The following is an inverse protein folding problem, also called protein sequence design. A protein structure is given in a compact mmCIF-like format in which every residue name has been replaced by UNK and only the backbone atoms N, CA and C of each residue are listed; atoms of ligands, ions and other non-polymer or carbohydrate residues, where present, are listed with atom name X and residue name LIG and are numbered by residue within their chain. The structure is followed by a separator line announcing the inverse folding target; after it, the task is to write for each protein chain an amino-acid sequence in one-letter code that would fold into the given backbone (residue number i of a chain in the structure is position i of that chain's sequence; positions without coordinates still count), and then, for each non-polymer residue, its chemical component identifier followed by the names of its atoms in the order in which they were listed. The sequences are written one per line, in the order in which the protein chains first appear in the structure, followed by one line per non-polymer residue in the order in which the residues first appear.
data_IF_640139967437
#
_entry.id   IF_640139967437
#
_cell.length_a   1.000
_cell.length_b   1.000
_cell.length_c   1.000
_cell.angle_alpha   90.00
_cell.angle_beta   90.00
_cell.angle_gamma   90.00
#
_symmetry.space_group_name_H-M   'P 1'
#
loop_
_entity.id
_entity.type
_entity.pdbx_description
1 polymer ?
#
# COMPACT_ATOMS: atom_id res chain seq x y z
N UNK A 1 6.95 20.11 12.63
CA UNK A 1 7.70 19.30 12.63
C UNK A 1 7.42 18.28 13.97
N UNK A 2 6.93 16.91 13.24
CA UNK A 2 6.40 15.63 14.11
C UNK A 2 7.54 14.97 14.65
N UNK A 3 7.50 14.93 16.03
CA UNK A 3 8.57 13.84 16.61
C UNK A 3 8.35 12.80 16.04
N UNK A 4 9.07 11.77 16.11
CA UNK A 4 9.72 10.50 15.90
C UNK A 4 8.67 9.56 17.06
N UNK A 5 7.89 9.94 17.81
CA UNK A 5 7.36 9.43 18.81
C UNK A 5 6.13 8.76 18.64
N UNK A 6 5.28 8.43 17.29
CA UNK A 6 3.97 7.86 17.14
C UNK A 6 4.16 6.30 16.26
N UNK A 7 5.02 5.84 15.97
CA UNK A 7 5.52 4.85 15.46
C UNK A 7 5.27 3.82 15.89
N UNK A 8 4.47 2.53 17.00
CA UNK A 8 4.53 1.92 17.86
C UNK A 8 4.70 0.63 16.73
N UNK A 9 5.32 -0.64 17.52
CA UNK A 9 5.56 -1.65 16.95
C UNK A 9 4.00 -2.06 16.44
N UNK A 10 3.01 -2.33 17.48
CA UNK A 10 1.97 -2.99 17.10
C UNK A 10 1.63 -1.77 15.69
N UNK A 11 1.70 -0.49 15.99
CA UNK A 11 1.52 0.07 14.20
C UNK A 11 2.31 -0.98 13.18
N UNK A 12 3.42 -0.71 13.11
CA UNK A 12 4.23 -1.71 12.21
C UNK A 12 3.53 -2.64 12.28
N UNK A 13 3.45 -3.94 12.33
CA UNK A 13 2.77 -5.11 12.51
C UNK A 13 1.22 -5.20 11.83
N UNK A 14 0.28 -4.05 12.57
CA UNK A 14 -0.49 -3.34 11.37
C UNK A 14 -0.42 -2.58 10.03
N UNK A 15 0.94 -2.15 9.85
CA UNK A 15 1.16 -1.66 8.72
C UNK A 15 1.50 -2.46 7.53
N UNK A 16 2.47 -3.49 7.75
CA UNK A 16 3.33 -4.28 7.14
C UNK A 16 3.04 -6.02 7.15
N UNK A 17 2.47 -6.45 5.73
CA UNK A 17 2.60 -7.83 5.69
C UNK A 17 3.76 -8.53 4.96
N UNK A 18 4.19 -9.59 5.77
CA UNK A 18 4.85 -10.55 5.00
C UNK A 18 4.46 -11.83 4.83
N UNK A 19 4.08 -12.33 3.64
CA UNK A 19 3.58 -13.43 3.48
C UNK A 19 2.15 -14.08 3.40
N UNK A 20 1.59 -14.21 2.12
CA UNK A 20 0.13 -14.90 2.52
C UNK A 20 0.52 -16.21 2.25
N UNK A 21 0.06 -17.19 2.69
CA UNK A 21 -0.16 -18.73 2.30
C UNK A 21 -0.44 -18.61 0.83
N UNK A 22 0.01 -19.98 -0.01
CA UNK A 22 -0.98 -20.10 -1.59
C UNK A 22 -2.04 -20.78 -1.14
N UNK A 23 -2.70 -20.56 0.58
CA UNK A 23 -4.17 -20.57 0.09
C UNK A 23 -5.51 -19.38 0.14
N UNK A 24 -4.79 -18.07 -0.04
CA UNK A 24 -5.46 -17.18 -0.90
C UNK A 24 -6.10 -15.96 0.18
N UNK A 25 -5.71 -15.33 1.87
CA UNK A 25 -6.35 -14.82 2.69
C UNK A 25 -5.89 -13.72 2.59
N UNK A 26 -5.66 -13.23 1.35
CA UNK A 26 -5.09 -11.74 0.95
C UNK A 26 -5.60 -11.09 1.75
N UNK A 27 -7.28 -10.77 1.55
CA UNK A 27 -8.11 -9.62 1.54
C UNK A 27 -7.94 -9.15 3.26
N UNK A 28 -8.40 -10.00 3.65
CA UNK A 28 -8.25 -9.68 5.20
C UNK A 28 -7.40 -8.96 6.14
N UNK A 29 -6.26 -9.14 6.11
CA UNK A 29 -5.20 -8.86 6.35
C UNK A 29 -4.85 -7.51 5.69
N UNK A 30 -4.77 -7.20 4.51
CA UNK A 30 -4.37 -5.94 3.47
C UNK A 30 -5.80 -5.54 3.90
N UNK A 31 -6.61 -5.17 4.20
CA UNK A 31 -8.17 -4.35 4.00
C UNK A 31 -7.98 -3.58 5.64
N UNK A 32 -7.85 -4.73 6.05
CA UNK A 32 -7.43 -3.77 8.09
C UNK A 32 -6.27 -2.97 8.35
N UNK A 33 -5.51 -3.36 7.08
CA UNK A 33 -4.19 -2.54 7.47
C UNK A 33 -4.74 -1.08 6.48
N UNK A 34 -4.87 -0.96 5.36
CA UNK A 34 -5.45 0.29 4.70
C UNK A 34 -6.11 0.69 5.19
N UNK A 35 -7.56 -0.01 5.84
CA UNK A 35 -8.56 1.37 6.61
C UNK A 35 -7.66 2.03 7.67
N UNK A 36 -7.07 1.12 8.37
CA UNK A 36 -6.08 1.94 9.62
C UNK A 36 -5.09 2.76 8.74
N UNK A 37 -4.75 2.91 8.19
CA UNK A 37 -3.75 3.60 7.34
C UNK A 37 -4.09 4.93 6.63
N UNK A 38 -5.64 5.05 5.91
CA UNK A 38 -6.10 5.81 5.04
C UNK A 38 -6.22 7.09 6.06
N UNK A 39 -6.77 7.18 6.76
CA UNK A 39 -7.35 8.28 8.24
C UNK A 39 -5.10 9.12 8.33
N UNK A 40 -4.24 8.45 8.59
CA UNK A 40 -2.92 8.62 8.78
C UNK A 40 -2.37 9.24 7.93
N UNK A 41 -2.64 9.16 6.55
CA UNK A 41 -2.02 9.57 5.54
C UNK A 41 -2.87 10.74 4.57
N UNK A 42 -4.23 10.84 5.16
CA UNK A 42 -4.90 12.14 4.53
C UNK A 42 -4.49 13.18 5.13
N UNK A 43 -4.69 14.33 4.80
CA UNK A 43 -4.25 15.71 4.68
C UNK A 43 -4.94 16.03 5.68
N UNK A 44 -5.09 16.77 7.19
CA UNK A 44 -5.62 17.32 8.08
C UNK A 44 -7.08 17.95 7.74
N UNK A 45 -7.22 18.12 6.54
CA UNK A 45 -8.78 19.12 6.01
C UNK A 45 -9.51 18.19 5.69
N UNK A 46 -8.69 16.83 5.39
CA UNK A 46 -9.67 16.00 4.67
C UNK A 46 -9.94 14.77 5.66
N UNK A 47 -11.23 14.15 4.79
CA UNK A 47 -11.65 12.69 5.31
C UNK A 47 -10.98 11.62 4.54
N UNK A 48 -10.42 10.67 5.17
CA UNK A 48 -10.30 9.27 4.29
C UNK A 48 -11.58 8.61 3.59
N UNK A 49 -11.44 8.05 2.88
CA UNK A 49 -12.53 7.43 2.43
C UNK A 49 -12.19 5.93 1.52
N UNK A 50 -13.24 5.85 1.24
CA UNK A 50 -13.27 4.25 0.10
C UNK A 50 -13.52 4.44 -1.09
N UNK A 51 -12.58 3.96 -2.00
CA UNK A 51 -13.03 4.34 -3.78
C UNK A 51 -13.93 4.09 -4.03
N UNK A 52 -14.92 2.52 -3.81
CA UNK A 52 -15.68 1.73 -3.89
C UNK A 52 -16.74 2.62 -3.76
N UNK A 53 -17.03 3.45 -2.42
CA UNK A 53 -18.07 4.69 -2.08
C UNK A 53 -17.91 5.97 -3.42
N UNK A 54 -17.15 6.35 -3.83
CA UNK A 54 -17.47 6.95 -4.95
C UNK A 54 -17.26 6.40 -6.29
N UNK A 55 -17.44 5.47 -6.12
CA UNK A 55 -18.25 4.65 -7.43
C UNK A 55 -18.99 4.21 -8.14
N UNK A 56 -19.55 3.99 -6.46
CA UNK A 56 -21.35 3.32 -6.40
C UNK A 56 -22.35 4.99 -6.60
N UNK A 57 -21.44 6.35 -6.80
CA UNK A 57 -22.46 7.26 -7.16
C UNK A 57 -23.77 7.03 -8.71
N UNK A 58 -25.11 7.03 -8.06
CA UNK A 58 -25.57 6.75 -9.07
C UNK A 58 -26.05 7.67 -10.03
N UNK A 59 -25.97 8.67 -10.27
CA UNK A 59 -26.53 9.85 -10.77
C UNK A 59 -24.96 10.09 -11.69
N UNK A 60 -24.13 9.59 -11.77
CA UNK A 60 -22.76 10.33 -12.40
C UNK A 60 -22.44 8.96 -13.60
N UNK A 61 -22.00 9.00 -14.47
CA UNK A 61 -21.15 7.85 -15.35
C UNK A 61 -19.61 7.76 -14.92
N UNK A 62 -19.16 6.81 -15.10
CA UNK A 62 -17.79 6.18 -15.11
C UNK A 62 -16.95 7.26 -14.90
N UNK A 63 -16.74 7.56 -16.11
CA UNK A 63 -15.73 8.93 -16.12
C UNK A 63 -15.92 9.89 -15.16
N UNK A 64 -17.19 10.51 -14.91
CA UNK A 64 -17.44 11.31 -13.98
C UNK A 64 -17.40 10.38 -12.47
N UNK A 65 -17.18 9.30 -12.17
CA UNK A 65 -17.12 9.23 -10.49
C UNK A 65 -15.25 8.79 -10.37
N UNK A 66 -14.77 8.95 -11.70
CA UNK A 66 -13.57 8.45 -11.83
C UNK A 66 -12.70 10.25 -11.52
N UNK A 67 -13.46 11.08 -12.21
CA UNK A 67 -12.67 12.23 -11.69
C UNK A 67 -13.26 13.20 -10.30
N UNK A 68 -14.29 12.58 -9.78
CA UNK A 68 -14.30 12.63 -8.57
C UNK A 68 -13.14 12.02 -7.66
N UNK A 69 -12.96 10.92 -7.80
CA UNK A 69 -11.79 10.01 -7.63
C UNK A 69 -10.69 11.17 -7.01
N UNK A 70 -10.60 11.35 -8.76
CA UNK A 70 -8.80 12.31 -8.74
C UNK A 70 -8.89 13.22 -8.41
N UNK A 71 -9.85 14.28 -7.88
CA UNK A 71 -10.05 15.50 -7.56
C UNK A 71 -9.71 14.92 -5.83
N UNK A 72 -10.45 14.00 -5.46
CA UNK A 72 -10.66 13.66 -3.93
C UNK A 72 -9.27 13.49 -3.71
N UNK A 73 -8.36 12.81 -4.74
CA UNK A 73 -7.06 12.21 -3.91
C UNK A 73 -5.87 13.43 -4.33
N UNK A 74 -6.02 14.34 -5.18
CA UNK A 74 -5.59 15.75 -5.41
C UNK A 74 -5.32 16.24 -4.48
N UNK A 75 -6.78 16.25 -3.79
CA UNK A 75 -6.80 17.42 -2.70
C UNK A 75 -6.44 16.97 -1.29
N UNK A 76 -5.74 15.54 -1.40
CA UNK A 76 -4.48 14.98 -0.12
C UNK A 76 -6.38 14.00 0.51
N UNK A 77 -7.40 13.59 -0.15
CA UNK A 77 -8.25 12.40 0.71
C UNK A 77 -7.47 11.35 -0.08
N UNK A 78 -7.16 10.73 1.04
CA UNK A 78 -6.27 9.21 0.94
C UNK A 78 -7.67 8.26 0.66
N UNK A 79 -7.62 7.48 -0.22
CA UNK A 79 -8.77 6.32 -0.71
C UNK A 79 -8.57 4.84 0.03
N UNK A 80 -9.00 4.10 0.27
CA UNK A 80 -9.09 2.58 0.33
C UNK A 80 -9.42 2.29 -0.72
N UNK A 81 -9.05 1.41 -1.64
CA UNK A 81 -9.33 0.24 -2.84
C UNK A 81 -8.80 -1.00 -2.74
N UNK A 82 -9.84 -2.17 -2.98
CA UNK A 82 -9.96 -3.23 -2.65
C UNK A 82 -10.82 -3.61 -4.00
N UNK A 83 -9.97 -4.58 -4.61
CA UNK A 83 -10.04 -5.43 -6.31
C UNK A 83 -9.34 -6.30 -6.22
N UNK A 84 -9.72 -6.92 -7.37
CA UNK A 84 -9.09 -8.09 -7.87
C UNK A 84 -7.49 -8.04 -8.58
N UNK A 85 -6.88 -8.43 -8.21
CA UNK A 85 -5.36 -8.15 -8.81
C UNK A 85 -4.82 -8.25 -9.87
N UNK A 86 -5.65 -8.48 -10.62
CA UNK A 86 -6.35 -8.47 -11.98
C UNK A 86 -6.58 -6.71 -12.49
N UNK A 87 -7.14 -6.08 -11.52
CA UNK A 87 -7.38 -4.86 -11.73
C UNK A 87 -6.94 -3.78 -10.85
N UNK A 88 -6.28 -3.88 -9.88
CA UNK A 88 -5.99 -2.97 -9.46
C UNK A 88 -4.49 -2.90 -8.74
N UNK A 89 -3.54 -4.10 -9.32
CA UNK A 89 -2.28 -3.69 -8.89
C UNK A 89 -1.06 -3.37 -10.26
N UNK A 90 -0.14 -2.62 -9.04
CA UNK A 90 0.94 -2.12 -10.45
C UNK A 90 1.66 -3.26 -11.28
N UNK A 91 2.58 -2.87 -11.96
CA UNK A 91 3.00 -3.25 -13.47
C UNK A 91 3.86 -4.11 -13.09
N UNK A 92 4.35 -3.94 -11.69
CA UNK A 92 5.53 -5.17 -11.10
C UNK A 92 4.74 -6.17 -10.01
N UNK A 93 3.83 -5.61 -9.57
CA UNK A 93 2.86 -7.01 -8.61
C UNK A 93 2.77 -8.15 -8.97
N UNK A 94 3.17 -9.05 -7.84
CA UNK A 94 2.84 -10.13 -8.06
C UNK A 94 1.36 -10.88 -8.07
N UNK A 95 0.59 -9.88 -7.54
CA UNK A 95 -0.57 -9.73 -7.55
C UNK A 95 -1.68 -9.70 -9.52
N UNK A 96 -0.55 -9.10 -10.29
CA UNK A 96 -0.97 -8.48 -11.89
C UNK A 96 -1.98 -10.14 -12.17
N UNK A 97 -1.23 -11.29 -11.93
CA UNK A 97 -2.09 -12.25 -12.29
C UNK A 97 -2.83 -13.09 -11.57
N UNK A 98 -3.20 -12.52 -10.12
CA UNK A 98 -3.85 -13.29 -9.01
C UNK A 98 -5.58 -12.41 -9.40
N UNK A 99 -6.30 -13.63 -9.38
CA UNK A 99 -7.73 -13.31 -9.44
C UNK A 99 -8.20 -13.30 -7.61
N UNK A 100 -7.28 -13.50 -7.20
CA UNK A 100 -7.32 -13.06 -5.58
C UNK A 100 -7.68 -11.31 -5.14
N UNK A 101 -8.18 -11.21 -4.40
CA UNK A 101 -8.66 -9.76 -4.00
C UNK A 101 -7.23 -9.34 -3.20
N UNK A 102 -6.78 -7.33 -3.42
CA UNK A 102 -6.03 -7.23 -2.66
C UNK A 102 -6.30 -5.92 -1.96
N UNK A 103 -5.98 -5.53 -1.02
CA UNK A 103 -5.72 -4.14 -0.94
C UNK A 103 -4.62 -2.42 -0.60
N UNK A 104 -5.03 -1.81 -0.42
CA UNK A 104 -3.64 -0.98 -0.44
C UNK A 104 -4.72 0.88 -0.50
N UNK A 105 -3.98 1.48 -0.32
CA UNK A 105 -4.40 2.96 0.28
C UNK A 105 -3.90 4.10 -1.20
N UNK A 106 -5.01 4.61 -2.07
CA UNK A 106 -4.19 5.96 -2.91
C UNK A 106 -4.13 6.96 -2.20
N UNK A 107 -3.30 7.89 -2.88
CA UNK A 107 -2.79 8.99 -2.44
C UNK A 107 -2.99 10.24 -3.41
N UNK A 108 -2.39 10.10 -4.45
CA UNK A 108 -2.33 11.31 -5.47
C UNK A 108 -2.59 10.45 -6.38
N UNK A 109 -2.95 11.00 -8.17
CA UNK A 109 -2.96 10.74 -9.19
C UNK A 109 -1.95 11.60 -9.95
N UNK A 110 -0.98 11.21 -10.25
CA UNK A 110 0.23 12.16 -11.26
C UNK A 110 -0.05 11.48 -13.01
N UNK A 111 0.46 12.94 -13.52
CA UNK A 111 0.48 12.39 -14.93
C UNK A 111 2.14 12.21 -15.33
N UNK A 112 2.43 11.39 -16.18
CA UNK A 112 3.64 11.51 -16.92
C UNK A 112 3.77 12.14 -18.28
N UNK A 113 5.04 12.42 -18.04
CA UNK A 113 5.38 12.67 -19.47
C UNK A 113 5.17 13.14 -20.89
N UNK A 114 4.00 11.53 -21.22
CA UNK A 114 3.58 11.03 -22.36
C UNK A 114 2.09 11.49 -22.02
N UNK A 115 1.35 12.37 -21.01
CA UNK A 115 0.36 12.71 -20.81
C UNK A 115 -0.47 11.22 -20.10
N UNK A 116 -0.05 9.96 -19.78
CA UNK A 116 -0.48 9.09 -19.15
C UNK A 116 -0.72 9.28 -17.83
N UNK A 117 -1.68 9.28 -17.25
CA UNK A 117 -1.81 9.17 -15.88
C UNK A 117 -2.08 7.85 -14.74
N UNK A 118 -1.09 8.23 -13.77
CA UNK A 118 -1.10 7.36 -13.08
C UNK A 118 -1.06 7.45 -11.18
N UNK A 119 -1.61 6.17 -10.89
CA UNK A 119 -2.45 6.22 -9.41
C UNK A 119 -1.17 6.24 -8.31
N UNK A 120 -1.17 6.98 -7.31
CA UNK A 120 0.39 7.11 -6.21
C UNK A 120 -0.80 6.41 -5.39
N UNK A 121 -0.12 5.10 -4.96
CA UNK A 121 -0.53 4.44 -3.76
C UNK A 121 0.32 3.93 -2.85
N UNK A 122 0.38 3.91 -1.51
CA UNK A 122 1.13 3.04 -0.16
C UNK A 122 0.08 1.92 -0.39
N UNK A 123 1.59 0.59 -0.61
CA UNK A 123 0.95 -0.75 -0.62
C UNK A 123 1.22 -1.29 1.05
N UNK A 124 0.99 -1.84 2.00
CA UNK A 124 1.73 -2.19 3.48
C UNK A 124 2.29 -3.64 3.11
N UNK A 125 1.55 -4.81 1.83
CA UNK A 125 2.51 -5.80 1.45
C UNK A 125 3.52 -5.28 0.73
N UNK A 126 5.06 -6.14 1.97
CA UNK A 126 6.05 -5.94 1.69
C UNK A 126 6.28 -7.25 0.64
N UNK A 127 5.67 -8.08 0.43
CA UNK A 127 5.48 -9.14 -0.27
C UNK A 127 5.11 -8.98 -1.69
N UNK A 128 4.46 -7.72 -2.18
CA UNK A 128 4.00 -7.42 -2.97
C UNK A 128 4.73 -7.44 -4.24
N UNK A 129 5.92 -7.33 -4.39
CA UNK A 129 7.04 -7.04 -4.99
C UNK A 129 8.68 -7.46 -4.69
N UNK A 130 9.27 -8.07 -5.62
CA UNK A 130 10.72 -8.66 -5.30
C UNK A 130 10.98 -7.66 -4.91
N UNK A 131 11.19 -6.36 -5.12
CA UNK A 131 12.49 -5.11 -4.87
C UNK A 131 11.92 -5.40 -3.35
N UNK A 132 10.51 -4.64 -3.29
CA UNK A 132 10.02 -4.57 -1.81
C UNK A 132 10.29 -5.55 -0.66
N UNK A 133 10.42 -6.72 -1.30
CA UNK A 133 10.50 -7.76 -0.54
C UNK A 133 12.21 -8.08 -0.15
N UNK A 134 13.07 -8.08 -1.00
CA UNK A 134 14.06 -7.76 -1.01
C UNK A 134 14.87 -6.98 0.08
N UNK A 135 13.99 -5.51 -0.27
CA UNK A 135 14.73 -4.52 1.15
C UNK A 135 14.28 -4.47 2.13
N UNK A 136 13.30 -5.12 2.18
CA UNK A 136 12.42 -5.44 3.98
C UNK A 136 13.46 -6.47 4.34
N UNK A 137 13.80 -7.87 3.58
CA UNK A 137 14.48 -9.21 4.05
C UNK A 137 15.63 -7.85 4.85
N UNK A 138 16.45 -7.69 3.53
CA UNK A 138 17.94 -6.88 3.80
C UNK A 138 17.99 -5.99 5.04
N UNK A 139 16.92 -4.83 5.44
CA UNK A 139 16.69 -3.69 5.90
C UNK A 139 16.67 -4.86 7.79
N UNK A 140 15.84 -5.71 8.33
CA UNK A 140 15.20 -6.63 8.92
C UNK A 140 16.60 -7.32 9.14
N UNK A 141 17.24 -8.32 8.75
CA UNK A 141 18.30 -9.03 8.76
C UNK A 141 19.78 -8.49 9.12
N UNK A 142 19.83 -7.00 8.53
CA UNK A 142 20.85 -6.08 9.17
C UNK A 142 20.69 -5.72 10.40
N UNK A 143 19.27 -5.39 10.82
CA UNK A 143 19.15 -4.72 12.18
C UNK A 143 19.44 -6.17 13.47
N UNK A 144 19.82 -7.59 13.07
CA UNK A 144 19.73 -8.53 13.70
C UNK A 144 20.92 -9.11 13.96
N UNK A 145 21.70 -8.63 13.10
CA UNK A 145 23.15 -9.54 12.74
C UNK A 145 23.46 -10.73 12.44
N UNK A 146 22.30 -11.37 11.44
CA UNK A 146 22.22 -12.28 11.11
C UNK A 146 22.54 -12.96 9.71
N UNK A 147 23.85 -13.97 9.89
CA UNK A 147 24.35 -14.91 8.52
C UNK A 147 23.00 -15.59 8.74
N UNK A 148 21.79 -15.89 8.60
CA UNK A 148 21.13 -17.29 8.34
C UNK A 148 20.22 -16.21 6.96
N UNK A 149 20.84 -16.95 5.55
CA UNK A 149 20.75 -16.90 4.12
C UNK A 149 19.14 -17.32 4.19
N UNK A 150 17.95 -18.14 4.87
CA UNK A 150 17.05 -18.75 5.06
C UNK A 150 15.99 -17.63 4.74
N UNK A 151 15.36 -17.37 3.55
CA UNK A 151 14.35 -16.54 3.38
C UNK A 151 12.81 -17.01 3.25
N UNK A 152 12.47 -17.32 4.77
CA UNK A 152 11.69 -17.65 5.49
C UNK A 152 11.09 -16.86 5.88
N UNK A 153 10.05 -15.69 5.02
CA UNK A 153 9.47 -14.26 4.79
C UNK A 153 8.67 -14.66 6.74
N UNK A 154 7.95 -15.20 7.15
CA UNK A 154 7.45 -15.93 8.61
C UNK A 154 8.06 -15.41 9.68
N UNK A 155 9.41 -15.80 9.56
CA UNK A 155 10.51 -15.54 11.22
C UNK A 155 10.78 -14.06 10.84
N UNK A 156 10.83 -13.51 10.23
CA UNK A 156 11.03 -11.67 10.43
C UNK A 156 10.26 -10.82 10.64
N UNK A 157 9.06 -11.27 10.59
CA UNK A 157 7.78 -10.11 10.89
C UNK A 157 7.74 -10.35 12.46
N UNK A 158 7.80 -11.89 13.05
CA UNK A 158 7.57 -11.88 14.39
C UNK A 158 9.01 -11.23 14.76
N UNK A 159 10.28 -11.28 14.61
CA UNK A 159 11.03 -10.42 15.24
C UNK A 159 10.13 -9.05 15.11
N UNK A 160 10.01 -7.96 14.43
CA UNK A 160 10.27 -6.86 14.64
C UNK A 160 9.42 -6.06 15.41
N UNK A 161 8.64 -6.85 16.48
CA UNK A 161 8.18 -6.24 17.49
C UNK A 161 9.62 -6.18 18.67
N UNK A 162 11.14 -6.36 18.59
CA UNK A 162 11.77 -6.73 19.22
C UNK A 162 12.85 -5.43 18.43
N UNK A 163 12.70 -4.88 17.72
CA UNK A 163 13.51 -3.85 16.92
C UNK A 163 13.28 -2.67 18.28
N UNK A 164 14.72 -1.79 17.95
CA UNK A 164 14.06 -0.58 18.88
C UNK A 164 13.49 0.71 18.19
N UNK A 165 12.96 1.55 18.28
CA UNK A 165 11.99 2.86 18.10
C UNK A 165 12.74 3.77 16.95
N UNK A 166 14.07 4.44 17.21
CA UNK A 166 14.70 4.66 16.02
C UNK A 166 15.12 4.00 15.03
N UNK A 167 15.34 2.30 15.08
CA UNK A 167 15.98 1.56 14.24
C UNK A 167 14.70 1.45 13.17
N UNK A 168 13.52 1.09 13.80
CA UNK A 168 12.40 0.93 13.52
C UNK A 168 11.52 2.35 12.30
N UNK A 169 11.64 3.57 12.74
CA UNK A 169 11.40 4.55 12.29
C UNK A 169 12.45 4.92 10.97
N UNK A 170 13.71 4.47 11.11
CA UNK A 170 14.85 4.14 9.85
C UNK A 170 14.26 3.49 9.30
N UNK A 171 13.75 1.77 9.14
CA UNK A 171 13.49 1.04 8.53
C UNK A 171 12.17 1.57 7.66
N UNK A 172 11.12 1.90 8.06
CA UNK A 172 10.14 2.79 7.76
C UNK A 172 10.30 3.71 6.67
N UNK A 173 11.00 4.91 7.10
CA UNK A 173 11.81 5.99 6.74
C UNK A 173 12.07 5.21 5.33
N UNK A 174 12.87 4.39 4.98
CA UNK A 174 13.82 3.82 3.92
C UNK A 174 13.00 3.20 3.28
N UNK A 175 11.67 2.10 3.55
CA UNK A 175 10.74 1.86 2.77
C UNK A 175 10.04 2.42 2.15
N UNK A 176 9.25 3.86 2.40
CA UNK A 176 8.57 5.07 1.74
C UNK A 176 9.06 5.99 1.01
N UNK A 177 10.59 6.23 1.87
CA UNK A 177 10.91 7.35 0.87
C UNK A 177 12.27 6.74 -0.08
N UNK A 178 12.54 5.07 -0.08
CA UNK A 178 13.72 4.54 -0.63
C UNK A 178 14.97 4.99 0.03
N UNK A 179 16.05 4.78 -0.51
CA UNK A 179 17.54 4.57 -0.33
C UNK A 179 18.14 5.95 -1.41
N UNK A 180 17.70 6.73 -2.06
CA UNK A 180 17.84 7.68 -2.85
C UNK A 180 16.65 8.77 -2.31
N UNK A 181 17.72 10.51 -2.50
CA UNK A 181 17.17 11.24 -2.39
C UNK A 181 15.89 11.92 -3.61
N UNK A 182 15.52 10.97 -4.73
CA UNK A 182 14.74 11.57 -5.65
C UNK A 182 13.17 10.84 -5.85
N UNK A 183 13.48 9.50 -5.46
CA UNK A 183 12.16 8.31 -5.12
C UNK A 183 11.91 8.06 -4.15
N UNK A 184 10.63 7.54 -4.69
CA UNK A 184 9.43 6.48 -3.13
C UNK A 184 10.44 5.43 -3.44
N UNK A 185 10.08 5.30 -2.21
CA UNK A 185 10.47 3.83 -1.61
C UNK A 185 9.54 3.31 -1.73
N UNK A 186 9.75 1.50 -2.08
CA UNK A 186 8.98 0.54 -2.51
C UNK A 186 7.76 0.41 -1.97
N UNK A 187 7.14 0.68 -1.11
CA UNK A 187 5.70 0.80 -0.12
C UNK A 187 5.03 1.86 -1.18
N UNK A 188 5.50 3.13 -1.44
CA UNK A 188 4.57 3.84 -2.56
C UNK A 188 5.07 3.85 -3.83
N UNK A 189 3.82 3.82 -4.86
CA UNK A 189 4.66 3.14 -5.96
C UNK A 189 3.20 3.85 -6.83
N UNK A 190 3.65 3.59 -8.11
CA UNK A 190 2.83 3.91 -8.97
C UNK A 190 1.81 2.80 -9.60
N UNK A 191 0.35 2.79 -10.05
CA UNK A 191 -0.33 2.06 -10.33
C UNK A 191 -1.07 2.88 -11.45
N UNK A 192 -1.24 1.61 -12.35
CA UNK A 192 -2.49 1.99 -13.86
C UNK A 192 -3.26 1.07 -13.15
N UNK A 193 -4.46 1.74 -12.88
CA UNK A 193 -6.00 1.68 -12.72
C UNK A 193 -6.72 1.82 -14.31
N UNK A 194 -7.28 0.84 -14.32
CA UNK A 194 -8.22 0.91 -15.80
C UNK A 194 -9.41 1.97 -15.30
N UNK A 195 -9.36 2.60 -16.27
CA UNK A 195 -10.78 3.88 -15.36
C UNK A 195 -11.74 3.81 -16.09
N UNK A 196 -11.46 3.23 -17.21
CA UNK A 196 -12.97 2.72 -18.54
C UNK A 196 -14.17 2.25 -17.86
N UNK A 197 -14.31 1.37 -16.84
CA UNK A 197 -14.62 0.55 -16.16
C UNK A 197 -14.89 1.14 -14.71
N UNK A 198 -16.13 0.30 -13.89
CA UNK A 198 -16.26 -0.35 -12.22
C UNK A 198 -14.98 -1.03 -11.66
N UNK A 199 -14.50 -1.23 -10.42
CA UNK A 199 -13.59 -2.16 -10.07
C UNK A 199 -14.58 -2.86 -9.24
N UNK A 200 -14.10 -4.30 -9.64
CA UNK A 200 -15.57 -5.44 -8.85
C UNK A 200 -15.24 -5.19 -7.22
N UNK A 201 -15.79 -4.56 -6.77
CA UNK A 201 -15.87 -4.62 -5.11
C UNK A 201 -15.56 -6.17 -4.93
N UNK A 202 -14.73 -6.40 -3.53
CA UNK A 202 -15.38 -7.86 -2.85
C UNK A 202 -16.89 -8.29 -3.01
N UNK A 203 -17.24 -9.42 -3.56
CA UNK A 203 -18.47 -9.54 -2.56
C UNK A 203 -18.35 -10.09 -1.09
N UNK A 204 -18.47 -9.28 -0.57
CA UNK A 204 -19.22 -9.72 0.83
C UNK A 204 -20.56 -10.33 0.74
N UNK A 205 -20.86 -11.84 0.67
CA UNK A 205 -21.70 -12.35 1.27
C UNK A 205 -21.71 -13.07 2.36
#
# INVERSE_FOLDING_TARGET
MGSASDCTFDKLTQWLQAYVDTGGQLLGKCLVRAEALAPMLTKAEQKSGWLKTMMKAPTKTIPQRWEGVEAALNKGQALVIEGRGTEISGDQSKFAKSTGFHAFVLLQVIEDGDGKKWFIGFDPDVSATAETQKLWNNTIRATFDTKDKDEDLGKWNDKVKDLKADTLYEILTTMVLGMTTTGFGPLVRRYAIDTTKELEGAWRG
#
